data_IF_917777967802
#
_entry.id   IF_917777967802
#
_cell.length_a   1.000
_cell.length_b   1.000
_cell.length_c   1.000
_cell.angle_alpha   90.00
_cell.angle_beta   90.00
_cell.angle_gamma   90.00
#
_symmetry.space_group_name_H-M   'P 1'
#
loop_
_entity.id
_entity.type
_entity.pdbx_description
1 polymer ?
#
# COMPACT_ATOMS: atom_id res chain seq x y z
N UNK A 1 8.53 -9.96 1.82
CA UNK A 1 9.51 -9.30 0.88
C UNK A 1 10.47 -9.67 1.25
N UNK A 2 11.49 -10.13 0.10
CA UNK A 2 13.36 -10.23 -0.28
C UNK A 2 13.86 -9.05 -0.22
N UNK A 3 14.32 -8.30 0.41
CA UNK A 3 14.60 -6.84 0.37
C UNK A 3 15.83 -6.83 1.31
N UNK A 4 17.09 -5.74 0.92
CA UNK A 4 18.24 -5.62 1.54
C UNK A 4 18.59 -3.87 1.44
N UNK A 5 18.06 -3.55 2.84
CA UNK A 5 17.94 -2.05 3.03
C UNK A 5 19.54 -1.45 2.69
N UNK A 6 20.89 -2.45 3.60
CA UNK A 6 21.98 -1.66 3.01
C UNK A 6 22.44 -1.75 1.40
N UNK A 7 21.88 -2.56 0.90
CA UNK A 7 21.71 -2.45 -0.96
C UNK A 7 20.28 -1.88 -1.43
N UNK A 8 20.09 -0.83 -1.58
CA UNK A 8 18.92 -0.18 -1.68
C UNK A 8 18.27 -0.67 -3.65
N UNK A 9 19.75 -0.60 -4.14
CA UNK A 9 19.71 -1.31 -5.85
C UNK A 9 19.66 -2.47 -6.42
N UNK A 10 19.83 -3.09 -4.89
CA UNK A 10 20.15 -4.94 -5.24
C UNK A 10 19.09 -5.37 -6.35
N UNK A 11 19.16 -5.96 -8.00
CA UNK A 11 18.36 -6.25 -8.93
C UNK A 11 17.70 -7.23 -8.53
N UNK A 12 17.86 -7.94 -7.76
CA UNK A 12 16.55 -9.38 -7.09
C UNK A 12 16.02 -9.35 -6.09
N UNK A 13 16.20 -7.91 -5.35
CA UNK A 13 14.88 -7.77 -4.34
C UNK A 13 13.35 -7.56 -5.27
N UNK A 14 12.52 -7.73 -3.97
CA UNK A 14 11.06 -7.87 -4.83
C UNK A 14 10.84 -6.09 -4.65
N UNK A 15 9.96 -5.95 -5.54
CA UNK A 15 9.28 -3.84 -5.71
C UNK A 15 7.79 -4.01 -5.08
N UNK A 16 7.93 -3.03 -4.37
CA UNK A 16 6.89 -2.37 -3.95
C UNK A 16 6.64 -1.05 -4.20
N UNK A 17 5.08 -0.88 -5.08
CA UNK A 17 4.92 0.29 -5.30
C UNK A 17 3.53 0.55 -4.74
N UNK A 18 3.79 1.90 -3.84
CA UNK A 18 2.57 2.35 -2.78
C UNK A 18 2.30 3.16 -4.29
N UNK A 19 1.11 2.34 -4.27
CA UNK A 19 0.38 3.75 -5.45
C UNK A 19 -0.66 4.71 -5.29
N UNK A 20 -1.36 4.90 -3.92
CA UNK A 20 -1.47 5.72 -3.14
C UNK A 20 -0.21 6.56 -2.58
N UNK A 21 0.04 7.33 -3.36
CA UNK A 21 1.44 8.08 -2.99
C UNK A 21 1.50 8.98 -1.99
N UNK A 22 -0.10 9.30 -1.51
CA UNK A 22 -0.12 10.32 -0.60
C UNK A 22 -0.30 9.55 1.02
N UNK A 23 0.17 8.66 1.09
CA UNK A 23 0.14 7.43 1.90
C UNK A 23 1.67 7.36 2.16
N UNK A 24 2.93 8.51 2.43
CA UNK A 24 3.81 8.52 1.81
C UNK A 24 4.23 8.48 3.35
N UNK A 25 3.96 8.99 4.56
CA UNK A 25 4.28 8.44 5.70
C UNK A 25 4.35 7.17 6.70
N UNK A 26 3.11 6.14 5.80
CA UNK A 26 3.47 5.31 6.37
C UNK A 26 4.60 4.44 5.73
N UNK A 27 4.74 4.65 4.07
CA UNK A 27 6.04 4.21 3.29
C UNK A 27 7.13 4.47 4.15
N UNK A 28 7.66 5.61 4.39
CA UNK A 28 8.77 6.02 4.82
C UNK A 28 8.83 5.38 6.35
N UNK A 29 8.00 5.51 6.75
CA UNK A 29 7.99 4.82 8.38
C UNK A 29 8.46 3.77 8.49
N UNK A 30 8.05 2.68 7.53
CA UNK A 30 8.30 1.51 7.10
C UNK A 30 9.62 1.44 7.15
N UNK A 31 10.34 2.32 5.46
CA UNK A 31 11.29 1.87 5.16
C UNK A 31 12.28 2.46 6.19
N UNK A 32 12.24 3.31 7.08
CA UNK A 32 13.25 3.48 8.41
C UNK A 32 13.17 2.54 9.35
N UNK A 33 12.31 1.97 9.68
CA UNK A 33 11.91 1.04 10.98
C UNK A 33 13.03 -0.19 9.58
N UNK A 34 12.74 -0.22 8.70
CA UNK A 34 13.63 -1.37 7.70
C UNK A 34 15.17 -1.20 7.62
N UNK A 35 15.60 0.26 8.24
CA UNK A 35 17.04 0.22 8.24
C UNK A 35 17.21 1.09 6.88
N UNK A 36 16.77 1.12 5.67
CA UNK A 36 16.54 1.87 4.33
C UNK A 36 17.19 3.61 4.33
N UNK A 37 17.30 4.13 6.05
CA UNK A 37 17.79 5.37 6.23
C UNK A 37 17.40 5.56 7.85
N UNK A 38 17.87 6.19 8.59
CA UNK A 38 17.58 6.86 9.89
C UNK A 38 16.38 6.97 10.17
N UNK A 39 15.77 6.48 11.70
CA UNK A 39 14.50 6.97 11.55
C UNK A 39 14.10 8.47 12.65
N UNK A 40 15.53 8.76 12.95
CA UNK A 40 15.70 10.38 12.98
C UNK A 40 15.13 11.57 11.91
N UNK A 41 14.96 10.52 10.72
CA UNK A 41 15.04 11.54 9.33
C UNK A 41 13.45 11.83 9.00
N UNK A 42 12.53 10.98 10.04
CA UNK A 42 11.17 10.92 10.25
C UNK A 42 10.67 12.19 9.73
N UNK A 43 11.56 12.90 11.05
CA UNK A 43 11.09 14.81 11.76
C UNK A 43 11.12 15.37 10.56
N UNK A 44 12.21 15.46 9.63
CA UNK A 44 11.94 16.18 8.49
C UNK A 44 11.17 16.12 7.52
N UNK A 45 9.88 15.40 7.47
CA UNK A 45 8.69 15.08 6.31
C UNK A 45 8.70 16.43 6.11
N UNK A 46 8.09 16.29 4.88
CA UNK A 46 7.66 17.77 4.15
C UNK A 46 8.59 19.21 4.26
N UNK A 47 9.63 19.06 5.05
CA UNK A 47 10.30 20.01 5.12
C UNK A 47 11.17 20.46 3.77
N UNK A 48 11.57 21.76 3.18
CA UNK A 48 12.45 21.85 2.27
C UNK A 48 13.83 21.35 2.42
N UNK A 49 14.26 20.78 1.30
CA UNK A 49 15.42 20.18 1.41
C UNK A 49 15.44 18.53 1.90
N UNK A 50 14.14 18.06 2.46
CA UNK A 50 14.22 16.73 2.63
C UNK A 50 13.83 16.10 1.75
N UNK A 51 14.57 14.55 1.66
CA UNK A 51 14.61 13.45 0.59
C UNK A 51 12.62 13.24 1.04
N UNK A 52 12.11 13.11 2.14
CA UNK A 52 10.77 12.90 2.48
C UNK A 52 10.14 13.89 2.32
N UNK A 53 9.38 13.82 0.78
CA UNK A 53 8.35 14.49 0.20
C UNK A 53 6.97 14.05 0.47
N UNK A 54 6.17 14.88 0.67
CA UNK A 54 4.58 14.54 0.70
C UNK A 54 4.31 13.47 -0.56
N UNK A 55 4.49 13.39 -1.54
CA UNK A 55 4.67 12.15 -2.29
C UNK A 55 6.14 11.35 -1.99
N UNK A 56 6.26 10.08 -2.61
CA UNK A 56 7.34 9.35 -2.38
C UNK A 56 7.43 9.86 -4.26
N UNK A 57 9.43 9.78 -4.14
CA UNK A 57 10.35 10.17 -4.99
C UNK A 57 11.36 9.18 -5.18
N UNK A 58 11.59 8.11 -6.11
CA UNK A 58 12.28 7.04 -6.48
C UNK A 58 13.83 7.71 -6.63
N UNK A 59 14.28 8.71 -7.02
CA UNK A 59 15.45 9.54 -7.32
C UNK A 59 15.64 10.13 -6.01
N UNK A 60 15.09 10.43 -5.09
CA UNK A 60 15.63 10.86 -3.65
C UNK A 60 15.26 10.08 -2.37
N UNK A 61 14.55 9.13 -2.49
CA UNK A 61 14.48 8.12 -1.42
C UNK A 61 14.92 6.80 -1.53
N UNK A 62 15.52 6.18 -0.72
CA UNK A 62 16.16 4.84 -1.02
C UNK A 62 14.72 3.90 -0.38
N UNK A 63 14.78 2.69 -1.25
CA UNK A 63 13.84 1.97 -1.14
C UNK A 63 12.43 2.55 -1.52
N UNK A 64 12.14 3.61 -2.34
CA UNK A 64 10.87 3.61 -2.66
C UNK A 64 11.34 3.49 -4.32
N UNK A 65 10.42 2.19 -5.29
CA UNK A 65 10.72 1.88 -5.99
C UNK A 65 9.83 3.02 -7.52
N UNK A 66 8.97 3.16 -7.06
CA UNK A 66 8.11 4.55 -8.35
C UNK A 66 8.16 6.03 -7.78
N UNK A 67 8.57 7.09 -8.26
CA UNK A 67 7.57 8.02 -7.65
C UNK A 67 6.69 8.28 -8.13
N UNK A 68 5.15 8.21 -7.08
CA UNK A 68 3.92 8.10 -6.91
C UNK A 68 3.03 9.33 -6.45
N UNK A 69 1.98 9.56 -6.59
CA UNK A 69 0.93 10.54 -6.78
C UNK A 69 -0.57 10.93 -7.38
N UNK A 70 -0.19 10.66 -8.63
CA UNK A 70 -1.32 10.44 -9.47
C UNK A 70 -1.74 8.73 -9.40
N UNK A 71 -3.11 8.96 -8.89
CA UNK A 71 -4.01 7.65 -9.03
C UNK A 71 -3.94 7.46 -10.13
N UNK A 72 -3.79 5.71 -9.77
CA UNK A 72 -4.38 4.78 -10.87
C UNK A 72 -2.88 4.47 -11.66
N UNK A 73 -1.91 5.33 -11.47
CA UNK A 73 -0.72 4.37 -12.44
C UNK A 73 0.26 3.28 -11.99
N UNK A 74 -0.28 3.57 -10.62
CA UNK A 74 0.42 2.39 -9.89
C UNK A 74 0.86 1.08 -10.28
N UNK A 75 -0.29 0.56 -11.03
CA UNK A 75 -0.67 -0.80 -11.24
C UNK A 75 -0.11 -0.84 -12.22
N UNK A 76 -0.08 0.01 -13.34
CA UNK A 76 0.28 -0.04 -14.68
C UNK A 76 2.15 0.09 -14.82
N UNK A 77 2.54 0.79 -13.82
CA UNK A 77 3.98 0.72 -13.60
C UNK A 77 4.15 -0.66 -12.79
N UNK A 78 3.46 -1.58 -11.94
CA UNK A 78 3.50 -2.69 -11.29
C UNK A 78 3.40 -3.38 -12.41
N UNK A 79 2.88 -3.65 -13.37
CA UNK A 79 2.53 -4.51 -14.39
C UNK A 79 4.22 -4.39 -15.37
N UNK A 80 4.45 -3.41 -15.59
CA UNK A 80 5.61 -3.57 -16.40
C UNK A 80 6.89 -3.68 -15.47
N UNK A 81 6.95 -3.62 -14.19
CA UNK A 81 8.43 -4.26 -13.44
C UNK A 81 7.63 -5.88 -13.38
N UNK A 82 6.59 -6.45 -13.46
CA UNK A 82 6.41 -8.10 -13.28
C UNK A 82 6.66 -8.15 -14.57
N UNK A 83 6.52 -7.82 -15.97
CA UNK A 83 6.90 -8.15 -17.20
C UNK A 83 8.39 -7.98 -17.29
N UNK A 84 9.11 -7.11 -16.96
CA UNK A 84 10.74 -6.63 -17.04
C UNK A 84 11.16 -7.91 -16.28
N UNK A 85 11.07 -8.39 -15.16
CA UNK A 85 11.51 -9.50 -14.18
C UNK A 85 11.05 -10.41 -15.16
N UNK A 86 10.32 -11.31 -15.86
CA UNK A 86 9.84 -12.33 -16.85
C UNK A 86 10.83 -12.23 -18.04
N UNK A 87 10.49 -10.89 -18.60
CA UNK A 87 11.87 -10.83 -19.71
C UNK A 87 13.65 -11.19 -19.56
N UNK A 88 13.67 -10.37 -18.12
CA UNK A 88 15.09 -10.65 -17.46
C UNK A 88 15.26 -11.95 -16.91
N UNK A 89 14.68 -12.64 -17.10
CA UNK A 89 15.06 -14.12 -16.06
C UNK A 89 14.88 -13.61 -14.59
N UNK A 90 14.59 -13.07 -13.77
CA UNK A 90 14.43 -12.92 -12.49
C UNK A 90 13.48 -12.95 -11.84
N UNK A 91 13.51 -13.22 -10.71
CA UNK A 91 12.82 -14.12 -9.64
C UNK A 91 12.00 -13.63 -8.41
N UNK A 92 12.20 -12.01 -8.47
CA UNK A 92 11.73 -11.38 -7.90
C UNK A 92 9.91 -11.06 -7.84
N UNK A 93 9.52 -10.45 -6.69
CA UNK A 93 7.86 -10.49 -6.52
C UNK A 93 7.16 -9.26 -6.73
N UNK A 94 6.65 -8.83 -7.40
CA UNK A 94 6.18 -7.21 -7.41
C UNK A 94 4.42 -7.00 -6.85
N UNK A 95 4.54 -5.68 -5.83
CA UNK A 95 3.90 -5.97 -5.05
C UNK A 95 2.88 -4.50 -5.73
N UNK A 96 2.00 -3.98 -5.80
CA UNK A 96 1.32 -2.67 -5.73
C UNK A 96 0.04 -2.46 -4.90
N UNK A 97 0.52 -1.54 -3.92
CA UNK A 97 -0.96 -1.09 -2.79
C UNK A 97 -1.71 -0.19 -3.30
N UNK A 98 -2.94 -0.66 -2.94
CA UNK A 98 -3.93 0.35 -4.24
C UNK A 98 -4.76 0.94 -2.78
N UNK A 99 -5.58 1.66 -3.27
CA UNK A 99 -6.65 2.15 -2.03
C UNK A 99 -7.88 2.38 -3.17
N UNK A 100 -9.11 3.06 -2.30
CA UNK A 100 -10.33 3.30 -2.90
C UNK A 100 -10.39 4.13 -4.22
N UNK A 101 -9.75 5.10 -3.54
CA UNK A 101 -9.12 6.29 -4.86
C UNK A 101 -9.02 5.45 -6.73
N UNK A 102 -7.90 5.07 -6.12
CA UNK A 102 -7.21 4.27 -7.25
C UNK A 102 -8.20 3.85 -8.06
N UNK A 103 -8.81 2.82 -7.48
CA UNK A 103 -9.62 1.94 -8.19
C UNK A 103 -11.13 2.69 -8.91
N UNK A 104 -11.41 3.75 -8.80
CA UNK A 104 -12.01 4.80 -9.88
C UNK A 104 -11.43 5.40 -10.85
N UNK A 105 -9.82 5.34 -10.82
CA UNK A 105 -9.28 5.42 -12.25
C UNK A 105 -9.37 4.24 -13.33
N UNK A 106 -9.52 4.88 -14.65
CA UNK A 106 -9.52 4.33 -15.62
C UNK A 106 -8.34 3.74 -15.86
N UNK A 107 -7.68 3.86 -16.10
CA UNK A 107 -6.27 3.41 -15.82
C UNK A 107 -5.18 2.26 -14.91
N UNK A 108 -5.97 2.17 -13.57
CA UNK A 108 -6.31 0.78 -12.88
C UNK A 108 -6.63 -0.39 -13.92
N UNK A 109 -8.06 0.13 -14.49
CA UNK A 109 -8.98 -1.04 -14.91
C UNK A 109 -8.06 -1.34 -16.57
N UNK A 110 -7.42 -0.24 -16.96
CA UNK A 110 -6.43 -1.23 -18.48
C UNK A 110 -5.74 -1.72 -18.05
N UNK A 111 -5.04 -1.52 -16.59
CA UNK A 111 -4.17 -2.16 -16.43
C UNK A 111 -4.06 -3.69 -15.81
N UNK A 112 -5.14 -3.71 -15.16
CA UNK A 112 -5.87 -4.84 -14.65
C UNK A 112 -6.59 -5.91 -16.17
N UNK A 113 -6.65 -5.71 -17.33
CA UNK A 113 -6.88 -6.06 -18.20
C UNK A 113 -5.67 -6.12 -19.01
N UNK A 114 -4.43 -5.57 -19.01
CA UNK A 114 -3.37 -5.91 -19.61
C UNK A 114 -2.71 -6.83 -18.95
N UNK A 115 -2.76 -7.07 -17.18
CA UNK A 115 -2.27 -7.98 -16.38
C UNK A 115 -2.69 -9.36 -16.83
N UNK A 116 -3.94 -9.55 -17.11
CA UNK A 116 -4.92 -10.73 -17.40
C UNK A 116 -4.06 -11.36 -18.86
N UNK A 117 -3.86 -9.82 -19.46
CA UNK A 117 -3.23 -10.55 -20.91
C UNK A 117 -2.27 -11.66 -21.01
N UNK A 118 -1.26 -10.74 -19.97
CA UNK A 118 0.34 -11.00 -19.89
C UNK A 118 0.57 -11.85 -18.91
N UNK A 119 -0.33 -12.09 -18.47
CA UNK A 119 -0.08 -12.98 -17.14
C UNK A 119 0.74 -13.09 -16.57
N UNK A 120 1.12 -12.01 -15.99
CA UNK A 120 2.66 -11.82 -14.83
C UNK A 120 2.66 -12.83 -13.48
N UNK A 121 3.32 -13.83 -13.25
CA UNK A 121 2.99 -14.53 -12.15
C UNK A 121 3.54 -14.20 -11.08
N UNK A 122 4.13 -12.94 -10.96
CA UNK A 122 4.81 -12.79 -9.49
C UNK A 122 3.77 -11.11 -9.44
N UNK A 123 2.88 -10.79 -10.14
CA UNK A 123 2.39 -9.40 -9.55
C UNK A 123 1.07 -9.66 -8.78
N UNK A 124 0.82 -8.81 -7.32
CA UNK A 124 0.09 -8.99 -6.38
C UNK A 124 -0.02 -7.67 -6.41
N UNK A 125 -1.30 -7.50 -6.68
CA UNK A 125 -2.40 -5.67 -5.65
C UNK A 125 -2.78 -6.59 -4.61
N UNK A 126 -2.85 -5.72 -3.54
CA UNK A 126 -2.67 -5.44 -2.29
C UNK A 126 -3.42 -4.54 -2.19
N UNK A 127 -5.10 -4.71 -1.80
CA UNK A 127 -5.98 -3.66 -1.84
C UNK A 127 -6.22 -2.93 -0.14
N UNK A 128 -6.49 -2.05 -0.33
CA UNK A 128 -6.38 -1.50 1.53
C UNK A 128 -8.08 -1.11 1.01
N UNK A 129 -9.27 -1.70 1.47
CA UNK A 129 -9.96 -1.01 1.26
C UNK A 129 -10.84 -0.55 2.46
N UNK A 130 -10.99 0.46 2.70
CA UNK A 130 -11.13 1.26 3.99
C UNK A 130 -12.73 2.32 3.53
N UNK A 131 -13.30 2.13 2.18
CA UNK A 131 -14.32 2.60 1.80
C UNK A 131 -14.34 4.23 2.41
N UNK A 132 -13.44 4.89 2.15
CA UNK A 132 -13.44 6.45 2.36
C UNK A 132 -12.40 7.13 1.50
N UNK A 133 -12.63 7.64 0.78
CA UNK A 133 -12.31 9.10 0.03
C UNK A 133 -11.63 10.02 0.53
N UNK A 134 -11.23 10.88 -0.38
CA UNK A 134 -10.91 12.71 -0.20
C UNK A 134 -12.53 13.15 0.66
N UNK A 135 -13.10 12.79 -0.37
CA UNK A 135 -14.62 13.79 -0.05
C UNK A 135 -15.80 12.96 0.50
N UNK A 136 -15.52 11.97 1.32
CA UNK A 136 -16.41 10.68 1.70
C UNK A 136 -16.72 9.78 1.63
N UNK A 137 -17.58 8.81 2.12
CA UNK A 137 -17.85 7.36 2.22
C UNK A 137 -17.54 7.34 0.53
N UNK A 138 -16.68 6.00 0.37
CA UNK A 138 -16.50 5.86 -0.80
C UNK A 138 -18.00 4.99 -1.82
N UNK A 139 -18.75 4.62 -1.17
CA UNK A 139 -20.46 4.51 -1.41
C UNK A 139 -21.02 5.49 -1.74
N UNK A 140 -20.85 6.83 -1.52
CA UNK A 140 -21.20 7.89 -2.07
C UNK A 140 -20.72 8.69 -3.15
N UNK A 141 -19.24 8.76 -3.57
CA UNK A 141 -18.71 9.33 -4.63
C UNK A 141 -18.29 8.66 -5.35
N UNK A 142 -18.38 7.17 -5.44
CA UNK A 142 -17.90 6.39 -6.53
C UNK A 142 -17.68 4.43 -6.16
N UNK A 143 -18.73 3.80 -6.21
CA UNK A 143 -19.03 2.37 -5.61
C UNK A 143 -18.57 1.48 -6.14
N UNK A 144 -17.76 0.72 -5.18
CA UNK A 144 -16.55 -0.14 -5.89
C UNK A 144 -17.37 -1.44 -6.04
N UNK A 145 -18.35 -1.95 -4.99
CA UNK A 145 -18.81 -3.12 -4.85
C UNK A 145 -19.14 -3.62 -5.66
N UNK A 146 -19.34 -4.99 -6.27
CA UNK A 146 -18.84 -5.97 -5.72
C UNK A 146 -17.65 -6.25 -6.26
N UNK A 147 -16.43 -5.81 -5.48
CA UNK A 147 -15.27 -5.45 -5.45
C UNK A 147 -14.12 -6.71 -6.33
N UNK A 148 -14.48 -7.95 -5.03
CA UNK A 148 -13.77 -9.02 -5.39
C UNK A 148 -14.58 -9.81 -7.18
N UNK A 149 -15.63 -9.84 -7.60
CA UNK A 149 -16.26 -10.25 -8.43
C UNK A 149 -15.76 -9.39 -9.77
N UNK A 150 -15.79 -8.39 -9.64
CA UNK A 150 -15.15 -7.07 -10.92
C UNK A 150 -13.70 -8.10 -11.04
N UNK A 151 -13.16 -7.91 -10.37
CA UNK A 151 -11.61 -8.36 -10.13
C UNK A 151 -11.67 -9.83 -10.62
N UNK A 152 -12.18 -10.97 -10.71
CA UNK A 152 -12.49 -12.19 -10.81
C UNK A 152 -13.24 -12.04 -12.25
N UNK A 153 -14.05 -11.09 -13.02
CA UNK A 153 -14.25 -10.77 -14.14
C UNK A 153 -13.41 -10.10 -14.95
N UNK A 154 -12.14 -9.83 -14.47
CA UNK A 154 -10.89 -9.54 -15.43
C UNK A 154 -9.69 -10.79 -15.31
N UNK A 155 -10.46 -11.82 -14.71
CA UNK A 155 -9.37 -13.37 -15.01
C UNK A 155 -8.16 -12.36 -13.98
N UNK A 156 -8.37 -12.00 -12.57
CA UNK A 156 -7.39 -12.27 -12.06
C UNK A 156 -7.46 -13.19 -10.66
N UNK A 157 -7.15 -13.96 -10.30
CA UNK A 157 -6.76 -14.98 -9.05
C UNK A 157 -7.15 -14.03 -7.98
N UNK A 158 -8.25 -13.58 -7.04
CA UNK A 158 -8.46 -13.18 -6.12
C UNK A 158 -8.49 -13.76 -5.19
N UNK A 159 -8.07 -13.71 -4.38
CA UNK A 159 -7.67 -14.07 -2.59
C UNK A 159 -9.65 -14.76 -2.27
N UNK A 160 -9.43 -15.74 -2.12
CA UNK A 160 -11.02 -16.63 -1.18
C UNK A 160 -11.74 -16.15 -0.30
N UNK A 161 -11.09 -15.09 0.16
CA UNK A 161 -11.54 -14.18 1.54
C UNK A 161 -11.40 -12.49 1.60
N UNK A 162 -12.34 -11.78 1.83
CA UNK A 162 -11.69 -10.34 1.96
C UNK A 162 -11.09 -10.23 3.99
N UNK A 163 -9.91 -10.03 3.88
CA UNK A 163 -8.80 -10.32 5.12
C UNK A 163 -8.77 -8.79 6.03
N UNK A 164 -8.83 -8.78 7.05
CA UNK A 164 -8.87 -7.88 8.44
C UNK A 164 -7.13 -7.13 7.60
N UNK A 165 -7.15 -6.36 7.66
CA UNK A 165 -6.15 -5.08 7.23
C UNK A 165 -4.97 -5.00 8.92
N UNK A 166 -6.40 -4.93 9.74
CA UNK A 166 -5.26 -5.02 10.99
C UNK A 166 -4.67 -5.49 12.31
N UNK A 167 -5.38 -6.91 11.28
CA UNK A 167 -4.85 -8.49 11.61
C UNK A 167 -3.54 -8.79 11.25
N UNK A 168 -2.44 -9.22 11.66
CA UNK A 168 -1.00 -9.67 11.15
C UNK A 168 -1.18 -10.97 11.00
N UNK A 169 -1.92 -12.14 11.72
CA UNK A 169 -2.25 -12.95 11.65
C UNK A 169 -3.00 -13.46 10.16
N UNK A 170 -4.11 -12.40 9.67
CA UNK A 170 -4.76 -12.73 8.32
C UNK A 170 -4.03 -11.82 7.32
N UNK A 171 -3.23 -10.99 7.45
CA UNK A 171 -2.27 -10.36 6.58
C UNK A 171 -1.33 -11.65 6.23
N UNK A 172 -0.52 -12.17 6.94
CA UNK A 172 0.27 -13.26 7.18
C UNK A 172 -0.24 -14.53 6.32
N UNK A 173 -1.57 -14.88 6.95
CA UNK A 173 -2.23 -15.94 5.96
C UNK A 173 -2.44 -15.70 4.28
N UNK A 174 -2.85 -14.43 4.34
CA UNK A 174 -3.05 -13.65 2.63
C UNK A 174 -1.67 -13.89 1.92
N UNK A 175 -0.47 -13.59 2.38
CA UNK A 175 0.92 -13.99 1.95
C UNK A 175 0.93 -15.12 1.71
N UNK A 176 0.34 -16.39 2.38
CA UNK A 176 1.11 -17.52 2.19
C UNK A 176 0.15 -18.04 1.23
N UNK A 177 -1.24 -18.03 0.83
CA UNK A 177 -2.17 -17.91 0.31
C UNK A 177 -1.37 -17.04 -1.58
N UNK A 178 -0.70 -16.19 -1.62
CA UNK A 178 -0.53 -15.45 -2.38
C UNK A 178 1.13 -16.52 -2.84
N UNK A 179 1.54 -16.75 -2.16
CA UNK A 179 2.57 -17.86 -2.46
C UNK A 179 2.25 -19.07 -3.32
N UNK A 180 1.50 -19.76 -2.92
CA UNK A 180 0.78 -20.66 -3.89
C UNK A 180 0.46 -20.63 -5.61
N UNK A 181 -0.01 -19.04 -5.97
CA UNK A 181 -0.23 -18.92 -7.30
C UNK A 181 0.95 -18.24 -8.06
N UNK A 182 0.58 -19.07 -9.10
CA UNK A 182 1.58 -18.80 -10.00
C UNK A 182 1.07 -19.01 -12.26
N UNK A 183 -0.08 -18.71 -11.79
CA UNK A 183 -0.57 -18.67 -13.18
C UNK A 183 -1.20 -17.37 -13.82
N UNK A 184 -1.62 -16.46 -12.83
CA UNK A 184 -2.74 -15.37 -13.08
C UNK A 184 -2.01 -14.11 -12.06
N UNK A 185 -1.77 -13.12 -12.17
CA UNK A 185 -1.93 -11.98 -11.37
C UNK A 185 -3.06 -12.18 -9.88
N UNK A 186 -2.49 -12.19 -8.76
CA UNK A 186 -3.14 -12.50 -7.77
C UNK A 186 -3.69 -10.75 -7.00
N UNK A 187 -4.60 -11.10 -6.73
CA UNK A 187 -5.04 -9.82 -5.59
C UNK A 187 -5.71 -10.61 -4.09
N UNK A 188 -5.50 -9.50 -3.34
CA UNK A 188 -6.01 -9.30 -1.71
C UNK A 188 -6.37 -8.40 -1.68
N UNK A 189 -7.81 -8.25 -0.64
CA UNK A 189 -8.67 -7.35 -0.76
C UNK A 189 -8.54 -7.36 1.03
N UNK A 190 -7.92 -6.21 1.64
CA UNK A 190 -7.90 -5.91 3.04
C UNK A 190 -9.23 -5.28 3.38
N UNK A 191 -10.07 -5.30 4.11
CA UNK A 191 -10.78 -4.71 4.97
C UNK A 191 -10.25 -3.25 6.18
N UNK A 192 -9.97 -2.70 6.09
CA UNK A 192 -9.20 -1.46 6.73
C UNK A 192 -10.32 -0.46 7.54
N UNK A 193 -9.60 0.11 9.01
CA UNK A 193 -10.40 1.64 9.29
C UNK A 193 -9.06 2.37 8.61
N UNK A 194 -9.49 3.79 8.00
CA UNK A 194 -9.01 4.51 7.57
C UNK A 194 -8.76 5.61 9.34
N UNK A 195 -7.49 5.93 9.22
CA UNK A 195 -6.96 6.30 10.94
C UNK A 195 -7.00 5.82 12.11
N UNK A 196 -6.93 4.31 11.68
CA UNK A 196 -7.23 3.26 12.75
C UNK A 196 -6.18 3.64 14.33
N UNK A 197 -6.70 3.04 15.27
CA UNK A 197 -6.32 3.35 17.08
C UNK A 197 -6.30 5.09 17.12
N UNK A 198 -6.73 5.74 16.39
CA UNK A 198 -6.71 7.44 16.55
C UNK A 198 -8.53 7.67 16.70
N UNK A 199 -9.25 8.28 17.78
CA UNK A 199 -10.41 7.93 17.60
C UNK A 199 -11.25 8.54 16.97
N UNK A 200 -10.76 9.78 16.75
CA UNK A 200 -11.30 11.02 16.45
C UNK A 200 -10.54 11.09 14.60
N UNK A 201 -10.21 10.61 14.36
CA UNK A 201 -9.80 9.98 13.08
C UNK A 201 -10.02 9.01 12.82
N UNK A 202 -10.88 7.46 12.99
CA UNK A 202 -11.50 6.60 12.52
C UNK A 202 -12.12 7.14 11.54
N UNK A 203 -12.40 6.02 10.70
CA UNK A 203 -13.29 6.54 9.29
C UNK A 203 -13.95 7.76 8.88
N UNK A 204 -13.17 9.13 9.31
CA UNK A 204 -13.20 10.01 8.92
C UNK A 204 -12.81 10.62 7.96
N UNK A 205 -13.01 11.10 6.69
CA UNK A 205 -12.83 11.52 5.38
C UNK A 205 -11.73 12.78 5.68
N UNK A 206 -12.48 13.76 7.00
CA UNK A 206 -11.54 15.24 7.26
C UNK A 206 -9.97 14.93 7.37
N UNK A 207 -9.59 13.73 8.01
CA UNK A 207 -8.41 13.85 8.65
C UNK A 207 -7.63 13.09 7.11
N UNK A 208 -8.06 12.94 6.17
CA UNK A 208 -7.51 12.55 4.34
C UNK A 208 -6.03 13.56 4.30
N UNK A 209 -6.41 14.78 4.92
CA UNK A 209 -5.58 15.90 4.68
C UNK A 209 -5.15 16.68 5.63
N UNK A 210 -5.87 16.91 6.77
CA UNK A 210 -5.68 17.78 7.88
C UNK A 210 -4.41 17.95 8.26
N UNK A 211 -4.14 18.59 8.59
CA UNK A 211 -2.78 19.51 9.70
C UNK A 211 -2.78 19.26 10.85
N UNK A 212 -2.20 18.39 11.52
CA UNK A 212 -2.18 17.72 12.38
C UNK A 212 -1.23 18.83 13.54
N UNK A 213 -2.07 19.74 14.04
CA UNK A 213 -1.29 20.59 15.40
C UNK A 213 -0.62 19.62 16.73
N UNK A 214 -0.24 20.46 17.33
CA UNK A 214 0.66 20.25 18.73
C UNK A 214 -0.61 19.71 19.36
N UNK A 215 -1.93 20.11 19.64
CA UNK A 215 -3.07 19.65 20.50
C UNK A 215 -3.34 18.43 19.73
N UNK A 216 -3.79 18.20 18.34
CA UNK A 216 -4.40 16.90 18.25
C UNK A 216 -3.28 16.35 17.83
N UNK A 217 -2.22 16.43 17.95
CA UNK A 217 -0.61 15.75 18.01
C UNK A 217 -0.87 14.68 19.49
N UNK A 218 -0.88 15.59 20.18
CA UNK A 218 -0.83 14.78 21.75
C UNK A 218 -1.93 13.79 22.01
N UNK A 219 -2.83 14.27 21.94
CA UNK A 219 -4.22 13.18 21.91
C UNK A 219 -3.69 11.99 21.38
N UNK A 220 -3.59 11.97 19.67
CA UNK A 220 -3.58 10.85 19.04
C UNK A 220 -2.31 9.95 19.48
N UNK A 221 -1.14 10.86 19.75
CA UNK A 221 -0.11 9.83 20.76
C UNK A 221 -0.55 9.18 21.90
N UNK A 222 -1.37 10.32 23.07
CA UNK A 222 -1.79 9.62 24.30
C UNK A 222 -2.71 8.21 23.58
N UNK A 223 -3.22 8.62 23.09
CA UNK A 223 -4.58 6.91 22.79
C UNK A 223 -3.31 5.65 22.17
N UNK A 224 -2.67 6.12 21.30
CA UNK A 224 -1.77 5.26 20.89
C UNK A 224 -0.78 4.51 22.06
N UNK A 225 -0.03 5.27 22.65
CA UNK A 225 0.72 4.79 23.73
C UNK A 225 -0.28 3.55 24.87
N UNK A 226 -1.62 4.51 25.24
CA UNK A 226 -2.36 3.55 26.10
C UNK A 226 -2.92 2.01 25.36
N UNK A 227 -2.87 2.24 24.05
CA UNK A 227 -2.96 1.21 23.23
C UNK A 227 -1.58 0.14 23.42
N UNK A 228 -0.55 1.03 23.28
CA UNK A 228 0.56 0.01 23.41
C UNK A 228 0.72 -0.72 24.35
N UNK A 229 0.66 -0.12 25.75
CA UNK A 229 0.50 -0.70 26.80
C UNK A 229 -0.46 -1.74 27.10
N UNK A 230 -1.45 -1.56 26.65
CA UNK A 230 -2.64 -2.26 26.66
C UNK A 230 -2.15 -4.01 25.69
N UNK A 231 -1.13 -3.55 24.49
CA UNK A 231 -0.85 -4.52 23.84
C UNK A 231 1.02 -5.23 24.73
N UNK A 232 1.09 -4.64 25.65
CA UNK A 232 2.48 -4.98 26.31
C UNK A 232 2.01 -5.90 27.42
N UNK A 233 0.54 -5.97 27.99
CA UNK A 233 0.12 -6.20 29.48
C UNK A 233 -0.07 -7.65 29.09
N UNK A 234 -0.49 -8.27 27.46
CA UNK A 234 -1.00 -9.40 27.20
C UNK A 234 0.42 -10.32 26.75
N UNK A 235 1.33 -10.02 26.44
CA UNK A 235 2.55 -10.86 25.93
C UNK A 235 3.25 -10.86 27.49
#
# INVERSE_FOLDING_TARGET
MNVRPEEPGWPLRDRLVVSKGHASCMLYTVLAHRGYFAPAELKTFRQIDSRLQGHPCMLKTPGVDMSTGPLGHGTSVALGMALAARLLEKSYWTYVLLGDGDLNEGQTWEAIMAAAKFKPERLVALIDYNKVQLDGPSEQIMPMDPLPEKRRAFNWNVAPAVYDGHSIVEVLKSFDWVKGQRQWPAAVIYKTHKGQGVSFMEDNAQWHGAVIDDATYTKARQELLQTLQKLEELV
#
